data_IF_683100601753
#
_entry.id   IF_683100601753
#
_cell.length_a   1.000
_cell.length_b   1.000
_cell.length_c   1.000
_cell.angle_alpha   90.00
_cell.angle_beta   90.00
_cell.angle_gamma   90.00
#
_symmetry.space_group_name_H-M   'P 1'
#
loop_
_entity.id
_entity.type
_entity.pdbx_description
1 polymer ?
#
# COMPACT_ATOMS: atom_id res chain seq x y z
N UNK A 1 -15.55 2.19 8.92
CA UNK A 1 -15.41 2.15 7.44
C UNK A 1 -14.65 0.39 7.30
N UNK A 2 -15.61 -0.49 6.29
CA UNK A 2 -14.59 -1.81 5.99
C UNK A 2 -14.07 -1.57 4.98
N UNK A 3 -12.44 -2.08 5.23
CA UNK A 3 -11.38 -1.74 4.25
C UNK A 3 -11.13 -3.47 3.92
N UNK A 4 -11.01 -3.69 2.99
CA UNK A 4 -11.35 -5.02 1.77
C UNK A 4 -9.38 -4.87 1.30
N UNK A 5 -8.73 -6.16 0.78
CA UNK A 5 -7.74 -6.35 0.53
C UNK A 5 -8.14 -7.28 -0.83
N UNK A 6 -7.62 -7.10 -2.10
CA UNK A 6 -7.82 -7.77 -3.22
C UNK A 6 -6.53 -8.88 -2.58
N UNK A 7 -6.79 -10.12 -3.40
CA UNK A 7 -6.06 -10.85 -3.89
C UNK A 7 -4.65 -10.90 -4.25
N UNK A 8 -4.30 -9.82 -5.11
CA UNK A 8 -3.10 -9.52 -5.23
C UNK A 8 -2.43 -8.68 -4.22
N UNK A 9 -3.07 -7.71 -3.75
CA UNK A 9 -2.87 -7.26 -2.82
C UNK A 9 -2.50 -8.10 -1.29
N UNK A 10 -3.15 -8.76 -1.03
CA UNK A 10 -2.65 -9.92 -0.26
C UNK A 10 -1.69 -10.81 -0.45
N UNK A 11 -1.10 -11.20 -1.91
CA UNK A 11 -0.29 -11.92 -2.31
C UNK A 11 1.05 -10.84 -2.18
N UNK A 12 0.88 -9.58 -2.35
CA UNK A 12 2.24 -8.76 -2.30
C UNK A 12 1.76 -9.07 -0.28
N UNK A 13 1.31 -8.46 0.13
CA UNK A 13 1.74 -8.66 1.90
C UNK A 13 2.34 -10.04 2.42
N UNK A 14 2.19 -11.60 1.92
CA UNK A 14 2.56 -12.56 2.16
C UNK A 14 3.99 -12.84 1.39
N UNK A 15 4.37 -12.30 0.37
CA UNK A 15 5.32 -12.25 -0.31
C UNK A 15 6.93 -11.45 0.76
N UNK A 16 6.08 -10.10 1.04
CA UNK A 16 6.82 -9.29 1.53
C UNK A 16 7.08 -10.04 2.99
N UNK A 17 6.52 -10.32 3.94
CA UNK A 17 6.62 -11.31 5.32
C UNK A 17 7.12 -12.29 4.61
N UNK A 18 7.36 -13.29 4.14
CA UNK A 18 7.88 -14.01 3.47
C UNK A 18 9.56 -13.54 3.04
N UNK A 19 9.95 -12.38 2.77
CA UNK A 19 11.09 -12.12 2.42
C UNK A 19 11.92 -11.74 3.74
N UNK A 20 11.39 -10.33 4.32
CA UNK A 20 11.42 -10.25 5.81
C UNK A 20 11.88 -11.62 6.63
N UNK A 21 10.97 -12.73 6.38
CA UNK A 21 10.85 -13.72 8.11
C UNK A 21 12.68 -14.44 7.45
N UNK A 22 13.20 -14.93 6.05
CA UNK A 22 14.74 -14.86 5.79
C UNK A 22 15.44 -14.50 6.45
N UNK A 23 15.42 -13.58 7.05
CA UNK A 23 16.34 -12.77 8.01
C UNK A 23 15.91 -12.51 9.51
N UNK A 24 14.63 -12.47 9.71
CA UNK A 24 13.37 -12.32 11.00
C UNK A 24 12.71 -13.08 10.95
N UNK A 25 12.15 -13.94 11.84
CA UNK A 25 10.17 -14.41 11.17
C UNK A 25 9.76 -13.23 12.64
N UNK A 26 10.29 -12.93 13.40
CA UNK A 26 9.34 -12.00 14.31
C UNK A 26 8.78 -10.91 13.82
N UNK A 27 10.32 -10.58 13.32
CA UNK A 27 10.10 -9.09 12.95
C UNK A 27 9.40 -8.60 11.45
N UNK A 28 9.21 -10.49 10.30
CA UNK A 28 8.06 -10.15 9.40
C UNK A 28 6.85 -10.23 10.26
N UNK A 29 6.62 -10.87 10.95
CA UNK A 29 5.11 -11.12 11.38
C UNK A 29 4.61 -9.49 12.11
N UNK A 30 5.20 -8.93 12.94
CA UNK A 30 5.10 -8.14 13.55
C UNK A 30 5.09 -7.05 12.64
N UNK A 31 5.79 -6.99 11.58
CA UNK A 31 5.65 -5.38 10.41
C UNK A 31 4.80 -5.88 9.37
N UNK A 32 4.19 -6.91 9.57
CA UNK A 32 3.41 -6.87 8.35
C UNK A 32 1.90 -6.77 9.26
N UNK A 33 1.55 -7.37 10.21
CA UNK A 33 0.44 -6.96 11.03
C UNK A 33 0.30 -5.33 11.27
N UNK A 34 1.66 -4.37 11.93
CA UNK A 34 1.45 -2.88 11.61
C UNK A 34 1.14 -2.41 10.57
N UNK A 35 1.57 -2.88 9.35
CA UNK A 35 1.65 -2.41 7.79
C UNK A 35 0.11 -2.42 7.68
N UNK A 36 -0.91 -3.66 8.02
CA UNK A 36 -2.07 -3.94 7.77
C UNK A 36 -2.88 -2.88 8.40
N UNK A 37 -2.71 -2.74 9.69
CA UNK A 37 -3.43 -1.73 10.67
C UNK A 37 -3.27 -0.54 10.39
N UNK A 38 -1.81 0.27 9.80
CA UNK A 38 -1.69 1.34 9.66
C UNK A 38 -2.96 1.89 8.14
N UNK A 39 -3.11 1.04 7.62
CA UNK A 39 -3.30 0.85 6.24
C UNK A 39 -5.09 0.98 6.39
N UNK A 40 -5.31 0.24 7.26
CA UNK A 40 -6.85 0.44 7.66
C UNK A 40 -7.01 1.74 8.21
N UNK A 41 -5.97 2.24 9.24
CA UNK A 41 -6.50 3.49 9.96
C UNK A 41 -6.49 4.67 8.67
N UNK A 42 -5.67 4.91 8.03
CA UNK A 42 -5.31 5.65 7.16
C UNK A 42 -6.78 5.91 5.81
N UNK A 43 -7.05 4.69 5.58
CA UNK A 43 -8.44 4.73 4.57
C UNK A 43 -9.39 4.63 5.14
N UNK A 44 -9.22 5.09 6.78
CA UNK A 44 -10.75 5.06 7.49
C UNK A 44 -11.19 7.37 7.06
N UNK A 45 -9.90 7.28 6.70
CA UNK A 45 -10.46 8.66 5.89
C UNK A 45 -9.74 8.53 4.15
N UNK A 46 -11.00 8.07 3.72
CA UNK A 46 -10.35 7.49 1.88
C UNK A 46 -10.07 8.73 0.99
N UNK A 47 -10.82 9.65 0.90
CA UNK A 47 -9.62 10.95 0.99
C UNK A 47 -8.52 11.48 1.10
N UNK A 48 -7.77 10.86 1.38
CA UNK A 48 -6.70 10.79 2.30
C UNK A 48 -5.54 11.00 0.75
N UNK A 49 -5.68 10.25 0.44
CA UNK A 49 -5.13 10.13 -0.81
C UNK A 49 -5.41 10.78 -1.99
N UNK A 50 -4.33 10.59 -2.92
CA UNK A 50 -4.55 11.59 -4.36
C UNK A 50 -5.46 10.55 -5.42
N UNK A 51 -5.90 11.01 -6.30
CA UNK A 51 -6.29 10.32 -7.54
C UNK A 51 -5.18 10.16 -7.86
N UNK A 52 -4.83 8.72 -8.31
CA UNK A 52 -4.39 8.02 -9.44
C UNK A 52 -4.43 8.68 -10.78
N UNK A 53 -3.61 9.05 -11.62
CA UNK A 53 -2.94 9.60 -12.70
C UNK A 53 -3.65 9.02 -13.80
N UNK A 54 -3.13 6.92 -13.38
CA UNK A 54 -3.57 6.54 -14.39
C UNK A 54 -4.55 6.17 -14.80
N UNK A 55 -5.75 5.83 -13.84
CA UNK A 55 -7.48 5.69 -14.09
C UNK A 55 -8.00 6.93 -14.33
N UNK A 56 -7.75 8.40 -13.40
CA UNK A 56 -8.01 9.55 -13.77
C UNK A 56 -9.58 9.20 -13.56
N UNK A 57 -9.94 8.95 -12.35
CA UNK A 57 -10.85 8.01 -11.50
C UNK A 57 -11.21 8.99 -10.22
N UNK A 58 -11.78 9.86 -9.76
CA UNK A 58 -11.90 10.36 -8.32
C UNK A 58 -11.75 8.93 -7.35
N UNK A 59 -12.79 8.18 -7.88
CA UNK A 59 -12.66 7.13 -6.78
C UNK A 59 -11.38 6.08 -6.72
N UNK A 60 -10.44 6.24 -7.44
CA UNK A 60 -9.33 5.60 -7.30
C UNK A 60 -8.54 6.44 -6.44
N UNK A 61 -7.59 6.33 -5.79
CA UNK A 61 -7.02 7.02 -5.15
C UNK A 61 -5.27 6.52 -4.91
N UNK A 62 -4.01 6.82 -4.49
CA UNK A 62 -3.08 6.10 -4.12
C UNK A 62 -2.92 6.72 -2.90
N UNK A 63 -1.64 5.98 -1.77
CA UNK A 63 -1.52 6.71 -0.68
C UNK A 63 0.73 5.89 -0.87
N UNK A 64 1.01 7.01 -0.28
CA UNK A 64 2.70 6.21 -0.60
C UNK A 64 2.74 5.83 0.95
N UNK A 65 3.47 4.80 1.40
CA UNK A 65 4.02 4.12 2.80
C UNK A 65 4.71 3.37 2.93
N UNK A 66 6.05 3.36 3.67
CA UNK A 66 7.34 3.06 3.49
C UNK A 66 8.19 2.38 2.31
N UNK A 67 7.94 3.45 1.59
CA UNK A 67 7.67 3.70 -0.03
C UNK A 67 7.28 2.41 -0.71
N UNK A 68 5.85 1.76 -0.46
CA UNK A 68 5.40 1.17 -1.32
C UNK A 68 4.02 2.37 -1.88
N UNK A 69 3.41 2.54 -3.08
CA UNK A 69 2.30 2.47 -3.38
C UNK A 69 1.32 2.16 -2.99
N UNK A 70 0.21 2.17 -2.67
CA UNK A 70 -1.24 1.56 -2.26
C UNK A 70 -1.97 2.28 -2.61
N UNK A 71 -2.65 1.54 -4.16
CA UNK A 71 -3.67 2.29 -4.56
C UNK A 71 -5.30 1.34 -4.59
N UNK A 72 -5.96 2.04 -4.10
CA UNK A 72 -7.60 1.49 -3.61
C UNK A 72 -8.35 2.45 -4.26
N UNK A 73 -9.79 1.59 -4.24
CA UNK A 73 -11.07 2.25 -4.31
C UNK A 73 -12.02 2.16 -3.73
N UNK A 74 -12.06 3.80 -3.54
CA UNK A 74 -13.77 3.80 -2.73
C UNK A 74 -14.81 4.06 -3.13
N UNK A 75 -15.71 2.81 -2.30
CA UNK A 75 -17.03 2.93 -2.72
C UNK A 75 -17.67 3.42 -1.88
N UNK A 76 -19.46 3.31 -1.66
CA UNK A 76 -19.80 3.70 -0.78
C UNK A 76 -20.13 3.08 0.78
N UNK A 77 -19.84 2.24 1.32
CA UNK A 77 -19.48 1.97 2.22
C UNK A 77 -18.54 0.98 2.93
N UNK A 78 -17.56 1.03 1.49
CA UNK A 78 -15.99 0.53 2.02
C UNK A 78 -15.02 0.75 0.92
N UNK A 79 -13.58 0.53 0.96
CA UNK A 79 -12.68 1.08 0.43
C UNK A 79 -12.08 -0.70 0.22
N UNK A 80 -11.57 -0.57 -1.32
CA UNK A 80 -11.04 -1.88 -1.89
C UNK A 80 -9.56 -1.11 -2.08
N UNK A 81 -8.71 -1.66 -1.12
CA UNK A 81 -7.06 -1.96 -1.77
C UNK A 81 -7.14 -3.35 -2.68
N UNK A 82 -6.63 -2.36 -4.14
CA UNK A 82 -6.80 -2.94 -5.12
C UNK A 82 -5.37 -3.55 -5.61
N UNK A 83 -4.45 -2.55 -5.19
CA UNK A 83 -2.63 -2.92 -5.41
C UNK A 83 -1.62 -2.40 -4.71
N UNK A 84 -0.70 -2.97 -4.00
CA UNK A 84 0.63 -2.77 -3.39
C UNK A 84 1.68 -3.08 -4.36
N UNK A 85 2.87 -2.09 -4.34
CA UNK A 85 3.62 -2.44 -5.50
C UNK A 85 4.93 -1.51 -4.71
N UNK A 86 6.12 -1.96 -4.70
CA UNK A 86 7.12 -1.23 -4.29
C UNK A 86 7.06 0.27 -5.56
N UNK A 87 7.82 1.66 -4.53
CA UNK A 87 7.21 2.64 -5.66
C UNK A 87 8.27 3.23 -5.37
N UNK A 88 9.09 3.62 -6.45
CA UNK A 88 10.44 4.35 -6.57
C UNK A 88 10.57 5.27 -6.83
N UNK A 89 10.49 6.84 -6.04
CA UNK A 89 10.52 8.34 -6.61
C UNK A 89 11.64 8.75 -7.26
N UNK A 90 11.51 8.56 -8.75
CA UNK A 90 12.79 9.09 -9.35
C UNK A 90 13.04 10.40 -9.48
N UNK A 91 13.32 11.31 -8.70
CA UNK A 91 13.19 12.26 -8.79
C UNK A 91 15.11 12.66 -9.14
N UNK A 92 15.84 13.68 -9.44
CA UNK A 92 17.17 13.98 -9.43
C UNK A 92 17.74 13.45 -8.08
N UNK A 93 16.97 14.28 -6.98
CA UNK A 93 17.79 13.77 -5.70
C UNK A 93 18.13 12.20 -5.57
N UNK A 94 17.37 11.61 -6.06
CA UNK A 94 17.37 10.02 -5.92
C UNK A 94 18.42 9.42 -7.09
N UNK A 95 18.63 10.16 -7.83
CA UNK A 95 19.45 9.54 -8.94
C UNK A 95 20.34 9.65 -8.76
N UNK A 96 21.49 8.69 -8.15
CA UNK A 96 23.07 8.65 -8.26
C UNK A 96 23.63 8.46 -9.80
N UNK A 97 23.74 9.31 -10.66
CA UNK A 97 24.66 9.57 -11.63
C UNK A 97 26.38 9.36 -10.82
N UNK A 98 27.02 8.56 -11.23
CA UNK A 98 28.43 8.30 -10.61
C UNK A 98 29.49 9.14 -12.07
#
# INVERSE_FOLDING_TARGET
MKVNFSLDSKEFIFKLKSHISQDNPSRAKSYTIKLVSRIRDMLQHPYIGKVNATFDDESIREIILDGMKIIYKIHPNSVGVVMIYKYIDLNESNLKIE
#
